data_IF_265937652492
#
_entry.id   IF_265937652492
#
_cell.length_a   1.000
_cell.length_b   1.000
_cell.length_c   1.000
_cell.angle_alpha   90.00
_cell.angle_beta   90.00
_cell.angle_gamma   90.00
#
_symmetry.space_group_name_H-M   'P 1'
#
loop_
_entity.id
_entity.type
_entity.pdbx_description
1 polymer ?
#
# COMPACT_ATOMS: atom_id res chain seq x y z
N UNK A 1 -0.39 -2.71 -32.45
CA UNK A 1 -0.49 -4.34 -32.04
C UNK A 1 -0.38 -4.07 -30.42
N UNK A 2 0.57 -3.29 -29.80
CA UNK A 2 1.06 -3.34 -28.47
C UNK A 2 0.08 -3.06 -27.43
N UNK A 3 -1.03 -2.48 -27.71
CA UNK A 3 -2.27 -2.08 -26.77
C UNK A 3 -2.83 -3.01 -26.18
N UNK A 4 -3.39 -3.98 -27.25
CA UNK A 4 -4.04 -5.65 -27.00
C UNK A 4 -3.26 -6.50 -25.74
N UNK A 5 -1.91 -6.32 -26.42
CA UNK A 5 -0.66 -7.71 -25.06
C UNK A 5 -0.95 -6.81 -23.76
N UNK A 6 -1.35 -5.38 -23.63
CA UNK A 6 -1.27 -4.70 -21.97
C UNK A 6 -2.41 -5.02 -21.72
N UNK A 7 -3.45 -5.06 -22.13
CA UNK A 7 -5.09 -5.04 -21.95
C UNK A 7 -5.44 -6.73 -21.43
N UNK A 8 -4.38 -7.50 -22.42
CA UNK A 8 -5.15 -9.12 -21.53
C UNK A 8 -3.55 -9.40 -20.56
N UNK A 9 -2.83 -8.84 -20.41
CA UNK A 9 -2.37 -9.19 -18.95
C UNK A 9 -2.80 -8.60 -17.93
N UNK A 10 -3.35 -7.27 -17.76
CA UNK A 10 -4.49 -7.03 -16.43
C UNK A 10 -5.35 -7.68 -16.35
N UNK A 11 -5.80 -8.36 -17.62
CA UNK A 11 -7.64 -8.85 -17.23
C UNK A 11 -6.75 -9.97 -16.62
N UNK A 12 -5.65 -11.46 -17.11
CA UNK A 12 -5.85 -12.13 -16.51
C UNK A 12 -4.98 -12.25 -14.97
N UNK A 13 -4.27 -11.02 -14.41
CA UNK A 13 -3.76 -10.27 -13.35
C UNK A 13 -5.18 -10.17 -12.42
N UNK A 14 -5.96 -9.75 -12.85
CA UNK A 14 -7.29 -9.18 -12.53
C UNK A 14 -8.13 -10.60 -11.68
N UNK A 15 -8.21 -11.43 -12.70
CA UNK A 15 -8.76 -12.66 -12.39
C UNK A 15 -7.87 -13.43 -11.46
N UNK A 16 -6.61 -13.27 -11.43
CA UNK A 16 -6.18 -13.92 -10.43
C UNK A 16 -6.59 -13.57 -9.06
N UNK A 17 -6.00 -12.31 -8.62
CA UNK A 17 -6.53 -11.48 -7.89
C UNK A 17 -7.96 -12.07 -7.25
N UNK A 18 -8.75 -11.60 -7.78
CA UNK A 18 -10.36 -12.33 -7.45
C UNK A 18 -10.04 -13.34 -6.67
N UNK A 19 -9.62 -14.38 -7.37
CA UNK A 19 -9.35 -15.80 -7.35
C UNK A 19 -8.45 -16.02 -5.74
N UNK A 20 -7.58 -15.31 -5.84
CA UNK A 20 -6.85 -15.25 -4.32
C UNK A 20 -7.83 -14.75 -3.04
N UNK A 21 -8.50 -13.63 -3.42
CA UNK A 21 -9.37 -13.20 -2.71
C UNK A 21 -10.80 -13.66 -1.61
N UNK A 22 -10.76 -14.53 -2.85
CA UNK A 22 -12.32 -15.85 -2.76
C UNK A 22 -11.38 -17.01 -1.91
N UNK A 23 -10.70 -17.40 -2.15
CA UNK A 23 -9.99 -17.95 -1.39
C UNK A 23 -9.46 -17.48 0.23
N UNK A 24 -8.98 -16.51 -0.23
CA UNK A 24 -9.12 -15.78 1.75
C UNK A 24 -9.98 -15.63 1.71
N UNK A 25 -11.34 -15.79 1.77
CA UNK A 25 -12.70 -15.06 2.01
C UNK A 25 -12.47 -13.94 2.73
N UNK A 26 -12.07 -12.47 1.69
CA UNK A 26 -11.31 -11.73 1.83
C UNK A 26 -12.01 -10.50 1.01
N UNK A 27 -13.05 -10.77 0.10
CA UNK A 27 -14.52 -10.43 -0.58
C UNK A 27 -14.90 -9.60 0.41
N UNK A 28 -15.29 -8.17 0.05
CA UNK A 28 -15.89 -7.43 0.69
C UNK A 28 -14.98 -6.61 1.67
N UNK A 29 -13.56 -7.09 1.98
CA UNK A 29 -12.91 -5.99 3.45
C UNK A 29 -12.58 -4.52 2.88
N UNK A 30 -13.10 -3.95 3.93
CA UNK A 30 -12.50 -2.66 3.80
C UNK A 30 -11.38 -2.21 3.60
N UNK A 31 -11.08 -1.38 3.09
CA UNK A 31 -9.44 -0.85 3.12
C UNK A 31 -9.43 0.74 2.88
N UNK A 32 -9.11 1.40 4.22
CA UNK A 32 -8.99 2.54 4.00
C UNK A 32 -7.61 3.05 3.89
N UNK A 33 -7.40 3.97 2.65
CA UNK A 33 -6.58 4.25 2.20
C UNK A 33 -6.46 5.85 2.31
N UNK A 34 -5.00 6.00 3.66
CA UNK A 34 -4.64 7.21 4.12
C UNK A 34 -3.50 7.78 3.01
N UNK A 35 -3.99 9.09 2.46
CA UNK A 35 -2.92 10.44 1.47
C UNK A 35 -2.96 11.44 2.30
N UNK A 36 -1.88 12.25 1.68
CA UNK A 36 -1.80 13.53 2.10
C UNK A 36 -2.37 14.46 1.30
N UNK A 37 -3.30 15.14 1.74
CA UNK A 37 -4.04 15.84 0.78
C UNK A 37 -3.34 16.70 -0.06
N UNK A 38 -2.56 17.70 0.98
CA UNK A 38 -1.62 17.94 -0.08
C UNK A 38 -0.61 18.18 -0.92
N UNK A 39 -0.30 17.15 -1.60
CA UNK A 39 0.16 16.52 -2.63
C UNK A 39 -1.03 15.77 -3.63
N UNK A 40 -1.21 16.41 -4.25
CA UNK A 40 -1.96 16.44 -5.84
C UNK A 40 -2.56 14.83 -6.60
N UNK A 41 -0.71 14.67 -6.46
CA UNK A 41 -0.55 12.92 -7.33
C UNK A 41 -0.77 12.04 -6.39
N UNK A 42 -0.59 11.92 -5.18
CA UNK A 42 -1.40 11.07 -4.27
C UNK A 42 -2.69 10.76 -3.96
N UNK A 43 -3.20 11.94 -4.54
CA UNK A 43 -5.13 11.89 -4.38
C UNK A 43 -5.38 10.92 -5.76
N UNK A 44 -5.09 11.78 -6.75
CA UNK A 44 -5.19 11.15 -8.32
C UNK A 44 -4.88 9.64 -8.26
N UNK A 45 -3.30 9.16 -7.71
CA UNK A 45 -2.80 7.90 -7.38
C UNK A 45 -3.78 7.06 -6.42
N UNK A 46 -4.01 7.17 -5.54
CA UNK A 46 -5.38 7.25 -4.47
C UNK A 46 -6.52 6.56 -5.19
N UNK A 47 -7.43 7.47 -6.24
CA UNK A 47 -8.26 7.25 -6.24
C UNK A 47 -8.05 6.03 -7.84
N UNK A 48 -7.06 6.06 -8.73
CA UNK A 48 -6.87 4.81 -9.68
C UNK A 48 -7.19 4.00 -8.63
N UNK A 49 -5.78 3.18 -7.58
CA UNK A 49 -5.82 2.27 -6.78
C UNK A 49 -7.14 1.98 -5.97
N UNK A 50 -8.00 2.81 -5.76
CA UNK A 50 -9.46 2.61 -4.83
C UNK A 50 -10.17 2.10 -6.54
N UNK A 51 -10.35 2.73 -7.26
CA UNK A 51 -11.35 2.22 -8.79
C UNK A 51 -10.63 0.14 -9.11
N UNK A 52 -9.22 0.39 -8.74
CA UNK A 52 -8.68 -1.18 -9.40
C UNK A 52 -9.21 -1.81 -8.39
N UNK A 53 -8.93 -1.44 -7.22
CA UNK A 53 -8.78 -2.43 -6.18
C UNK A 53 -10.61 -2.76 -5.41
N UNK A 54 -11.83 -1.47 -5.45
CA UNK A 54 -12.80 -2.17 -5.87
C UNK A 54 -13.35 -3.25 -7.12
N UNK A 55 -12.86 -2.66 -7.86
CA UNK A 55 -12.97 -3.82 -9.13
C UNK A 55 -12.52 -5.39 -8.45
N UNK A 56 -11.89 -5.66 -8.21
CA UNK A 56 -11.61 -6.77 -7.80
C UNK A 56 -12.19 -7.59 -6.66
N UNK A 57 -13.01 -6.77 -6.12
CA UNK A 57 -13.72 -6.50 -4.73
C UNK A 57 -13.05 -6.67 -3.23
N UNK A 58 -12.68 -5.37 -3.21
CA UNK A 58 -12.58 -4.77 -1.94
C UNK A 58 -13.40 -3.65 -1.68
N UNK A 59 -13.37 -3.22 -0.28
CA UNK A 59 -14.59 -1.97 -0.06
C UNK A 59 -13.48 -0.90 0.06
N UNK A 60 -12.94 -0.14 -1.02
CA UNK A 60 -11.72 0.88 -0.48
C UNK A 60 -12.00 2.15 -0.81
N UNK A 61 -11.56 2.61 0.24
CA UNK A 61 -11.85 4.36 0.69
C UNK A 61 -10.56 5.15 0.62
N UNK A 62 -9.94 6.63 0.08
CA UNK A 62 -9.14 7.15 -0.08
C UNK A 62 -9.43 8.35 1.09
N UNK A 63 -8.83 8.56 1.65
CA UNK A 63 -9.29 9.52 2.75
C UNK A 63 -7.87 10.17 2.98
N UNK A 64 -7.72 11.47 2.14
CA UNK A 64 -6.85 12.39 2.09
C UNK A 64 -6.51 13.70 3.33
N UNK A 65 -5.79 13.54 4.14
CA UNK A 65 -5.92 13.91 5.18
C UNK A 65 -5.06 15.07 5.08
N UNK A 66 -5.29 16.56 5.67
CA UNK A 66 -4.04 17.38 6.05
C UNK A 66 -2.89 16.81 6.73
N UNK A 67 -1.71 17.78 6.53
CA UNK A 67 -0.36 17.12 7.40
C UNK A 67 -0.41 16.89 8.78
N UNK A 68 -1.39 17.73 9.64
CA UNK A 68 -1.02 16.96 11.29
C UNK A 68 -1.69 15.71 11.21
N UNK A 69 -3.05 15.47 11.06
CA UNK A 69 -3.82 14.40 11.17
C UNK A 69 -2.98 13.50 10.17
N UNK A 70 -2.51 13.34 9.00
CA UNK A 70 -1.80 12.49 8.10
C UNK A 70 -0.74 12.41 8.89
N UNK A 71 -0.28 12.86 9.33
CA UNK A 71 1.18 12.61 10.61
C UNK A 71 1.13 11.68 11.81
N UNK A 72 0.06 12.25 12.52
CA UNK A 72 -0.39 11.24 13.45
C UNK A 72 -1.21 9.65 13.11
N UNK A 73 -2.04 9.77 12.41
CA UNK A 73 -2.41 8.65 11.63
C UNK A 73 -0.88 7.69 11.36
N UNK A 74 -0.30 8.24 10.71
CA UNK A 74 1.29 7.42 10.05
C UNK A 74 2.08 7.18 11.75
N UNK A 75 2.21 7.91 12.79
CA UNK A 75 2.69 7.89 13.89
C UNK A 75 2.10 6.53 14.67
N UNK A 76 0.61 6.53 14.79
CA UNK A 76 -0.48 5.93 15.61
C UNK A 76 -0.54 4.14 14.14
N UNK A 77 -0.05 4.20 13.12
CA UNK A 77 -0.28 3.03 12.59
C UNK A 77 -1.99 2.90 12.15
N UNK A 78 -2.76 4.17 12.45
CA UNK A 78 -4.16 3.91 12.27
C UNK A 78 -4.36 3.97 10.78
N UNK A 79 -4.09 2.93 10.17
CA UNK A 79 -4.40 2.81 8.40
C UNK A 79 -4.26 1.53 7.96
N UNK A 80 -4.90 1.23 7.01
CA UNK A 80 -4.97 -0.29 6.49
C UNK A 80 -4.08 0.12 5.81
N UNK A 81 -3.61 0.95 4.73
CA UNK A 81 -3.07 1.27 3.37
C UNK A 81 -2.25 3.15 3.55
N UNK A 82 -1.33 3.23 3.12
CA UNK A 82 -0.65 4.34 3.27
C UNK A 82 -0.29 4.73 1.90
N UNK A 83 -0.74 5.91 0.95
CA UNK A 83 0.24 6.56 0.13
C UNK A 83 1.16 7.63 0.56
N UNK A 84 2.61 7.07 0.19
CA UNK A 84 3.42 8.10 0.65
C UNK A 84 4.68 8.02 -0.26
N UNK A 85 5.10 9.30 -0.60
CA UNK A 85 6.66 9.44 -1.22
C UNK A 85 7.78 9.16 -0.10
N UNK A 86 8.97 8.59 -0.72
CA UNK A 86 10.23 8.59 0.08
C UNK A 86 11.53 9.96 -0.67
N UNK A 87 11.77 10.35 0.42
CA UNK A 87 13.04 11.39 -0.01
C UNK A 87 14.03 10.26 -0.49
N UNK A 88 14.45 9.89 -2.12
CA UNK A 88 15.36 9.25 -2.45
C UNK A 88 16.96 9.99 -2.04
N UNK A 89 17.31 10.03 -1.14
CA UNK A 89 18.95 10.37 -1.35
C UNK A 89 19.30 8.49 -2.51
N UNK A 90 20.08 9.16 -3.44
CA UNK A 90 20.15 8.12 -4.71
C UNK A 90 21.17 6.47 -3.97
N UNK A 91 21.20 6.62 -2.64
CA UNK A 91 21.59 4.95 -1.85
C UNK A 91 20.31 4.32 -1.76
N UNK A 92 20.12 2.89 -1.90
CA UNK A 92 18.77 1.91 -1.39
C UNK A 92 19.00 2.05 0.16
N UNK A 93 20.04 1.87 0.89
CA UNK A 93 20.55 1.66 2.26
C UNK A 93 19.83 2.59 3.18
N UNK A 94 19.78 3.77 2.53
CA UNK A 94 19.15 5.21 3.44
C UNK A 94 17.34 5.08 3.35
N UNK A 95 16.70 4.47 2.55
CA UNK A 95 15.46 3.49 2.50
C UNK A 95 15.40 2.60 3.71
N UNK A 96 16.32 1.60 3.54
CA UNK A 96 16.00 0.30 4.29
C UNK A 96 16.83 1.30 5.80
N UNK A 97 17.18 2.09 6.06
CA UNK A 97 17.99 2.01 7.51
C UNK A 97 16.69 3.02 8.01
N UNK A 98 15.84 3.74 7.38
CA UNK A 98 14.73 4.65 8.08
C UNK A 98 13.57 3.59 7.75
N UNK A 99 12.75 2.95 7.24
CA UNK A 99 11.62 2.32 6.71
C UNK A 99 11.67 0.78 7.55
N UNK A 100 12.79 0.28 7.36
CA UNK A 100 12.89 -1.21 7.39
C UNK A 100 13.54 -1.61 9.08
N UNK A 101 15.09 -0.67 9.45
CA UNK A 101 15.64 -0.96 10.16
C UNK A 101 15.14 -0.27 11.73
N UNK A 102 15.44 -1.49 12.78
CA UNK A 102 14.38 -0.91 14.28
C UNK A 102 14.57 -0.07 15.09
N UNK A 103 14.97 0.96 14.54
CA UNK A 103 15.82 2.08 15.44
C UNK A 103 16.00 3.27 14.81
N UNK A 104 15.33 3.55 13.59
CA UNK A 104 14.78 4.68 12.90
C UNK A 104 13.69 5.30 13.63
N UNK A 105 14.24 6.67 13.85
CA UNK A 105 12.28 7.22 14.43
C UNK A 105 11.17 7.12 13.83
N UNK A 106 11.33 7.33 12.04
CA UNK A 106 10.50 6.50 11.34
C UNK A 106 9.82 5.17 11.33
N UNK A 107 10.86 4.26 12.10
CA UNK A 107 10.86 2.64 12.01
C UNK A 107 10.36 2.43 13.15
N UNK A 108 10.33 3.08 14.34
CA UNK A 108 9.93 2.91 15.44
C UNK A 108 8.19 3.20 15.64
N UNK A 109 7.93 3.79 14.54
CA UNK A 109 6.18 3.97 14.31
C UNK A 109 6.08 2.54 13.09
N UNK A 110 6.85 2.18 12.63
CA UNK A 110 6.78 0.89 11.99
C UNK A 110 6.64 -0.27 12.56
N UNK A 111 7.62 -0.55 13.76
CA UNK A 111 8.11 -2.01 14.53
C UNK A 111 7.23 -2.14 15.53
N UNK A 112 5.70 -2.06 15.16
CA UNK A 112 5.03 -2.59 15.47
C UNK A 112 4.03 -3.75 14.73
N UNK A 113 4.81 -3.88 13.49
CA UNK A 113 4.81 -4.43 12.59
C UNK A 113 5.66 -5.19 12.02
N UNK A 114 6.35 -6.17 12.10
CA UNK A 114 7.79 -6.81 11.53
C UNK A 114 8.45 -7.83 12.17
N UNK A 115 8.41 -9.24 12.75
CA UNK A 115 9.49 -9.82 12.61
C UNK A 115 9.43 -10.88 11.78
N UNK A 116 8.46 -11.78 10.92
CA UNK A 116 8.51 -12.66 10.50
C UNK A 116 7.79 -13.31 8.82
N UNK A 117 8.38 -11.99 8.23
CA UNK A 117 8.51 -12.56 6.72
C UNK A 117 9.03 -11.16 6.25
N UNK A 118 10.10 -10.81 5.78
CA UNK A 118 10.81 -9.49 4.21
C UNK A 118 11.61 -10.34 2.99
N UNK A 119 10.91 -10.12 2.46
CA UNK A 119 11.08 -10.49 0.94
C UNK A 119 11.33 -8.97 -0.14
N UNK A 120 12.61 -9.33 -0.61
CA UNK A 120 13.09 -8.47 -1.39
C UNK A 120 12.36 -7.17 -2.62
N UNK A 121 12.01 -6.40 -2.70
CA UNK A 121 10.78 -5.57 -3.98
C UNK A 121 11.70 -4.73 -3.79
N UNK A 122 11.93 -4.92 -5.39
CA UNK A 122 12.49 -3.27 -5.86
C UNK A 122 11.57 -2.45 -6.75
N UNK A 123 11.14 -1.56 -6.37
CA UNK A 123 10.23 -0.31 -6.82
C UNK A 123 9.73 1.19 -5.92
N UNK A 124 9.87 2.04 -6.70
CA UNK A 124 9.85 3.54 -5.84
C UNK A 124 8.74 3.52 -4.78
N UNK A 125 7.36 2.73 -4.93
CA UNK A 125 6.67 3.04 -3.96
C UNK A 125 6.03 1.56 -3.22
N UNK A 126 6.26 2.08 -2.19
CA UNK A 126 5.68 0.81 -1.29
C UNK A 126 3.31 0.93 -0.71
N UNK A 127 3.42 0.15 -1.16
CA UNK A 127 1.89 -0.06 -0.87
C UNK A 127 1.90 -1.40 -0.01
N UNK A 128 2.04 -0.76 1.49
CA UNK A 128 0.99 -1.91 2.86
C UNK A 128 -0.01 -2.05 3.22
N UNK A 129 -0.11 -3.26 3.18
CA UNK A 129 -2.17 -3.38 3.48
C UNK A 129 -2.06 -4.49 4.29
N UNK A 130 -2.70 -4.11 5.80
CA UNK A 130 -3.15 -4.44 6.58
C UNK A 130 -4.26 -5.34 6.69
N UNK A 131 -4.77 -6.41 6.40
CA UNK A 131 -6.04 -7.28 6.57
C UNK A 131 -6.14 -7.94 8.32
N UNK A 132 -6.79 -7.82 8.61
CA UNK A 132 -7.22 -8.40 9.78
C UNK A 132 -7.49 -9.95 9.72
N UNK A 133 -6.34 -11.03 10.37
CA UNK A 133 -6.29 -12.37 10.51
C UNK A 133 -6.20 -12.84 9.11
N UNK A 134 -5.11 -12.62 8.33
CA UNK A 134 -4.34 -13.15 7.26
C UNK A 134 -3.35 -12.50 6.91
N UNK A 135 -2.07 -13.65 6.68
CA UNK A 135 -0.96 -13.48 6.18
C UNK A 135 -0.67 -12.43 5.42
N UNK A 136 0.66 -11.73 5.49
CA UNK A 136 0.74 -10.52 4.72
C UNK A 136 0.80 -10.64 3.30
N UNK A 137 0.36 -10.15 2.29
CA UNK A 137 0.31 -10.49 1.26
C UNK A 137 0.43 -8.62 0.52
N UNK A 138 1.89 -8.79 -0.27
CA UNK A 138 2.27 -7.62 -0.55
C UNK A 138 3.58 -7.43 -1.47
N UNK A 139 4.47 -7.65 -3.35
CA UNK A 139 5.33 -6.91 -3.04
C UNK A 139 5.71 -5.63 -2.97
#
# INVERSE_FOLDING_TARGET
>A
MWINRVSTKLAAINDRAKTLLKKAQAVGTEIRIVCGAHVAISRERGQIVQEQWNSIGFKVFVQPLDTVPYATARKQGDFNALMQGHTARFDPDNFFGRNLHSKSELAQVFIRISSKSARKCNGPFLIRVKVPDSQWFGC
#
